data_IF_781832376402
#
_entry.id   IF_781832376402
#
_cell.length_a   1.000
_cell.length_b   1.000
_cell.length_c   1.000
_cell.angle_alpha   90.00
_cell.angle_beta   90.00
_cell.angle_gamma   90.00
#
_symmetry.space_group_name_H-M   'P 1'
#
loop_
_entity.id
_entity.type
_entity.pdbx_description
1 polymer ?
#
# COMPACT_ATOMS: atom_id res chain seq x y z
N UNK A 1 3.22 -17.28 -11.65
CA UNK A 1 3.62 -17.99 -13.00
C UNK A 1 4.32 -19.75 -12.34
N UNK A 2 4.16 -20.63 -13.06
CA UNK A 2 4.81 -21.74 -12.77
C UNK A 2 6.27 -22.20 -12.76
N UNK A 3 7.05 -20.85 -12.98
CA UNK A 3 7.88 -20.81 -12.87
C UNK A 3 8.96 -19.85 -12.40
N UNK A 4 8.01 -19.61 -11.20
CA UNK A 4 8.64 -18.35 -9.96
C UNK A 4 9.04 -19.44 -9.22
N UNK A 5 10.49 -18.93 -8.64
CA UNK A 5 11.18 -17.99 -9.08
C UNK A 5 12.24 -18.58 -9.57
N UNK A 6 11.93 -19.45 -10.63
CA UNK A 6 13.34 -20.34 -11.19
C UNK A 6 13.59 -18.97 -13.06
N UNK A 7 12.93 -18.51 -12.88
CA UNK A 7 12.88 -17.84 -14.01
C UNK A 7 13.88 -16.39 -13.79
N UNK A 8 13.47 -16.28 -12.69
CA UNK A 8 14.23 -14.62 -11.97
C UNK A 8 15.98 -15.00 -11.58
N UNK A 9 16.03 -16.01 -10.97
CA UNK A 9 17.03 -16.49 -10.74
C UNK A 9 18.44 -17.24 -12.30
N UNK A 10 17.61 -18.00 -12.95
CA UNK A 10 17.70 -18.13 -14.50
C UNK A 10 18.10 -16.59 -15.22
N UNK A 11 17.28 -15.72 -14.86
CA UNK A 11 17.62 -14.43 -15.64
C UNK A 11 18.60 -13.26 -15.11
N UNK A 12 18.74 -13.88 -13.63
CA UNK A 12 20.19 -12.57 -13.00
C UNK A 12 20.94 -14.02 -13.30
N UNK A 13 21.30 -15.31 -13.25
CA UNK A 13 22.62 -15.70 -13.27
C UNK A 13 22.99 -15.01 -14.68
N UNK A 14 22.75 -14.40 -15.74
CA UNK A 14 23.03 -14.62 -17.02
C UNK A 14 23.40 -13.02 -16.76
N UNK A 15 22.64 -12.05 -16.04
CA UNK A 15 22.74 -10.48 -15.96
C UNK A 15 23.25 -9.69 -14.89
N UNK A 16 23.61 -10.51 -13.95
CA UNK A 16 24.01 -9.86 -12.41
C UNK A 16 24.83 -9.02 -12.57
N UNK A 17 25.90 -8.88 -14.21
CA UNK A 17 27.06 -8.23 -14.00
C UNK A 17 26.64 -6.85 -14.37
N UNK A 18 25.24 -6.74 -15.16
CA UNK A 18 25.16 -5.69 -16.08
C UNK A 18 23.83 -5.14 -15.24
N UNK A 19 23.22 -5.80 -14.43
CA UNK A 19 21.78 -4.51 -14.06
C UNK A 19 21.82 -4.52 -12.60
N UNK A 20 21.02 -3.60 -11.94
CA UNK A 20 21.07 -2.91 -10.61
C UNK A 20 19.59 -3.44 -10.00
N UNK A 21 18.72 -3.73 -10.60
CA UNK A 21 17.25 -3.97 -9.97
C UNK A 21 16.29 -4.86 -11.16
N UNK A 22 15.60 -5.84 -10.42
CA UNK A 22 14.90 -6.79 -10.89
C UNK A 22 13.57 -5.87 -10.82
N UNK A 23 12.92 -6.20 -11.95
CA UNK A 23 11.46 -5.41 -11.83
C UNK A 23 10.59 -6.62 -11.71
N UNK A 24 9.11 -6.02 -10.89
CA UNK A 24 8.18 -7.01 -10.28
C UNK A 24 7.06 -6.09 -10.51
N UNK A 25 6.09 -6.96 -11.01
CA UNK A 25 4.44 -6.99 -11.36
C UNK A 25 3.96 -7.72 -10.69
N UNK A 26 2.57 -6.76 -9.90
CA UNK A 26 1.50 -7.58 -9.19
C UNK A 26 0.26 -6.77 -9.18
N UNK A 27 -0.72 -7.48 -9.25
CA UNK A 27 -2.14 -6.68 -9.40
C UNK A 27 -3.04 -7.43 -8.15
N UNK A 28 -4.31 -7.07 -7.37
CA UNK A 28 -4.39 -7.65 -6.20
C UNK A 28 -6.56 -7.18 -6.66
N UNK A 29 -7.38 -7.90 -6.41
CA UNK A 29 -8.24 -7.71 -6.29
C UNK A 29 -9.30 -8.62 -5.83
N UNK A 30 -10.60 -8.00 -5.54
CA UNK A 30 -11.47 -8.82 -4.19
C UNK A 30 -12.56 -9.36 -5.42
N UNK A 31 -12.29 -10.13 -5.77
CA UNK A 31 -12.90 -10.99 -6.79
C UNK A 31 -14.11 -11.98 -6.29
N UNK A 32 -13.66 -12.65 -4.87
CA UNK A 32 -14.50 -13.07 -4.12
C UNK A 32 -15.82 -12.37 -3.45
N UNK A 33 -15.61 -11.32 -3.21
CA UNK A 33 -16.47 -10.23 -2.17
C UNK A 33 -15.86 -10.27 -1.45
N UNK A 34 -15.03 -10.91 -0.84
CA UNK A 34 -14.63 -11.00 1.19
C UNK A 34 -13.54 -9.74 1.28
N UNK A 35 -13.35 -9.51 1.64
CA UNK A 35 -13.06 -7.71 2.33
C UNK A 35 -11.97 -8.24 3.25
N UNK A 36 -12.17 -9.01 4.59
CA UNK A 36 -11.49 -9.49 5.30
C UNK A 36 -10.12 -10.67 4.44
N UNK A 37 -10.31 -11.19 3.44
CA UNK A 37 -8.97 -11.92 2.76
C UNK A 37 -8.77 -10.86 1.72
N UNK A 38 -9.51 -9.93 1.34
CA UNK A 38 -8.68 -8.87 0.46
C UNK A 38 -8.08 -7.88 0.82
N UNK A 39 -7.85 -7.64 2.15
CA UNK A 39 -6.81 -6.66 3.61
C UNK A 39 -5.89 -7.53 3.99
N UNK A 40 -5.96 -8.57 3.56
CA UNK A 40 -4.81 -9.86 3.83
C UNK A 40 -3.64 -9.60 2.26
N UNK A 41 -3.85 -9.17 1.01
CA UNK A 41 -3.30 -9.34 -0.01
C UNK A 41 -1.71 -8.56 0.43
N UNK A 42 -1.82 -7.47 1.36
CA UNK A 42 -0.27 -6.78 1.37
C UNK A 42 0.84 -8.39 2.25
N UNK A 43 -0.02 -8.76 2.27
CA UNK A 43 0.87 -10.47 3.54
C UNK A 43 1.23 -10.99 1.79
N UNK A 44 0.76 -11.46 1.18
CA UNK A 44 1.07 -11.96 -0.37
C UNK A 44 1.88 -11.08 -1.08
N UNK A 45 1.85 -9.39 -1.17
CA UNK A 45 3.14 -8.49 -1.70
C UNK A 45 4.14 -8.82 -0.95
N UNK A 46 4.05 -8.84 0.75
CA UNK A 46 5.22 -9.21 1.26
C UNK A 46 6.12 -10.31 1.48
N UNK A 47 5.33 -11.78 1.04
CA UNK A 47 6.04 -13.49 0.76
C UNK A 47 6.77 -12.98 -0.60
N UNK A 48 6.44 -12.37 -1.54
CA UNK A 48 6.15 -12.10 -3.41
C UNK A 48 7.98 -11.17 -2.91
N UNK A 49 7.74 -10.00 -2.23
CA UNK A 49 9.18 -9.16 -2.42
C UNK A 49 10.34 -10.11 -1.89
N UNK A 50 9.85 -10.47 -0.46
CA UNK A 50 11.14 -11.36 0.45
C UNK A 50 11.07 -12.78 -0.63
N UNK A 51 10.54 -13.07 -1.07
CA UNK A 51 10.93 -14.40 -2.35
C UNK A 51 12.08 -13.34 -3.21
N UNK A 52 11.50 -12.31 -4.27
CA UNK A 52 12.56 -12.12 -4.73
C UNK A 52 13.77 -11.81 -4.14
N UNK A 53 13.36 -10.99 -2.99
CA UNK A 53 15.01 -10.28 -2.22
C UNK A 53 16.21 -11.59 -2.42
N UNK A 54 15.20 -13.16 -1.49
CA UNK A 54 16.23 -14.02 -1.37
C UNK A 54 16.66 -14.67 -2.66
N UNK A 55 16.07 -14.74 -3.55
CA UNK A 55 16.22 -14.78 -5.21
C UNK A 55 17.85 -14.04 -5.73
N UNK A 56 17.78 -13.20 -5.33
CA UNK A 56 18.84 -12.13 -5.68
C UNK A 56 19.79 -12.01 -4.95
N UNK A 57 19.70 -12.52 -3.39
CA UNK A 57 20.56 -12.85 -2.86
C UNK A 57 21.62 -14.36 -3.29
N UNK A 58 20.73 -15.26 -3.62
CA UNK A 58 20.97 -16.28 -3.45
C UNK A 58 22.25 -16.59 -5.01
N UNK A 59 21.97 -15.83 -6.21
CA UNK A 59 22.16 -15.45 -7.08
C UNK A 59 23.69 -14.83 -6.77
N UNK A 60 23.88 -13.64 -6.19
CA UNK A 60 24.90 -13.12 -5.71
C UNK A 60 26.11 -13.70 -4.98
N UNK A 61 25.60 -14.56 -3.88
CA UNK A 61 26.11 -15.62 -3.67
C UNK A 61 26.75 -16.72 -4.15
N UNK A 62 26.30 -16.76 -4.84
CA UNK A 62 26.30 -18.48 -5.95
C UNK A 62 27.42 -17.76 -6.55
N UNK A 63 27.26 -16.13 -7.74
CA UNK A 63 28.56 -15.33 -8.24
C UNK A 63 29.43 -15.04 -7.41
N UNK A 64 29.77 -14.97 -6.34
CA UNK A 64 30.32 -14.37 -5.35
C UNK A 64 30.79 -12.90 -5.30
N UNK A 65 29.20 -12.58 -6.14
CA UNK A 65 29.07 -10.55 -6.25
C UNK A 65 29.39 -10.01 -5.29
N UNK A 66 29.76 -8.71 -5.41
CA UNK A 66 29.57 -7.93 -3.97
C UNK A 66 28.32 -6.77 -3.89
N UNK A 67 27.51 -6.79 -5.05
CA UNK A 67 26.56 -5.61 -5.19
C UNK A 67 25.42 -6.47 -4.81
N UNK A 68 24.45 -5.86 -4.27
CA UNK A 68 23.02 -6.12 -4.30
C UNK A 68 22.06 -5.95 -5.36
N UNK A 69 21.56 -7.02 -5.89
CA UNK A 69 20.27 -6.45 -6.50
C UNK A 69 18.97 -6.10 -6.11
N UNK A 70 18.84 -4.59 -6.11
CA UNK A 70 17.54 -4.09 -5.42
C UNK A 70 15.95 -4.49 -6.46
N UNK A 71 15.13 -3.90 -5.86
CA UNK A 71 14.00 -4.55 -6.71
C UNK A 71 13.20 -2.83 -7.22
N UNK A 72 12.59 -3.13 -8.06
CA UNK A 72 11.97 -1.87 -9.33
C UNK A 72 10.87 -3.02 -9.11
N UNK A 73 9.30 -2.82 -8.36
CA UNK A 73 8.10 -2.93 -8.13
C UNK A 73 7.87 -1.60 -8.59
N UNK A 74 7.30 -1.93 -10.38
CA UNK A 74 7.22 -0.80 -10.89
C UNK A 74 6.20 -0.97 -11.92
N UNK A 75 5.25 -1.68 -11.41
CA UNK A 75 3.55 -2.12 -11.88
C UNK A 75 3.10 -2.86 -9.94
N UNK A 76 2.56 -2.13 -9.67
CA UNK A 76 1.81 -2.67 -8.58
C UNK A 76 -0.10 -1.69 -8.55
N UNK A 77 -1.27 -2.52 -8.30
CA UNK A 77 -2.08 -1.47 -7.72
C UNK A 77 -3.28 -2.67 -7.35
N UNK A 78 -4.52 -2.24 -7.33
CA UNK A 78 -5.74 -2.66 -6.90
C UNK A 78 -6.24 -2.83 -8.41
N UNK A 79 -6.53 -3.86 -9.03
CA UNK A 79 -7.31 -3.84 -10.70
C UNK A 79 -7.83 -5.25 -10.96
N UNK A 80 -9.57 -4.79 -10.71
CA UNK A 80 -10.31 -6.00 -11.33
C UNK A 80 -12.07 -5.39 -11.78
N UNK A 81 -12.08 -4.26 -11.00
CA UNK A 81 -13.08 -3.67 -10.93
C UNK A 81 -14.36 -3.59 -12.94
N UNK A 82 -13.29 -3.30 -13.60
CA UNK A 82 -13.35 -3.06 -14.98
C UNK A 82 -13.32 -4.23 -15.86
N UNK A 83 -12.64 -5.46 -15.34
CA UNK A 83 -12.19 -6.59 -15.92
C UNK A 83 -13.76 -6.83 -16.84
N UNK A 84 -14.90 -7.42 -16.21
CA UNK A 84 -16.11 -7.80 -17.31
C UNK A 84 -16.85 -6.58 -18.03
N UNK A 85 -16.61 -4.77 -18.14
CA UNK A 85 -16.45 -4.20 -19.24
C UNK A 85 -15.45 -4.39 -20.13
N UNK A 86 -14.02 -4.25 -19.77
CA UNK A 86 -13.23 -3.98 -21.00
C UNK A 86 -13.31 -6.22 -21.50
N UNK A 87 -13.92 -7.04 -21.18
CA UNK A 87 -13.79 -8.12 -21.83
C UNK A 87 -15.12 -7.73 -23.04
N UNK A 88 -16.18 -7.10 -22.41
CA UNK A 88 -17.51 -6.73 -23.11
C UNK A 88 -17.08 -5.95 -24.57
N UNK A 89 -15.84 -4.93 -24.00
CA UNK A 89 -15.24 -4.29 -24.91
C UNK A 89 -14.58 -4.88 -26.10
N UNK A 90 -13.96 -5.88 -25.98
CA UNK A 90 -12.60 -6.35 -26.48
C UNK A 90 -13.36 -7.38 -27.16
N UNK A 91 -14.33 -8.47 -26.82
CA UNK A 91 -15.27 -9.56 -27.22
C UNK A 91 -16.28 -9.03 -28.74
N UNK A 92 -17.29 -8.11 -27.77
CA UNK A 92 -18.60 -7.92 -28.72
C UNK A 92 -18.39 -6.71 -29.37
N UNK A 93 -17.60 -5.35 -28.77
CA UNK A 93 -17.28 -4.25 -29.29
C UNK A 93 -16.15 -3.85 -30.10
N UNK A 94 -15.26 -4.54 -30.83
CA UNK A 94 -13.94 -4.39 -31.08
C UNK A 94 -13.75 -3.47 -31.85
N UNK A 95 -12.48 -2.71 -31.80
CA UNK A 95 -11.80 -1.50 -32.94
C UNK A 95 -12.28 -0.30 -32.47
N UNK A 96 -13.44 0.17 -31.46
CA UNK A 96 -13.93 1.55 -31.38
C UNK A 96 -12.54 2.58 -30.81
N UNK A 97 -12.67 3.16 -31.39
CA UNK A 97 -11.88 4.56 -31.06
C UNK A 97 -11.99 4.66 -29.55
N UNK A 98 -10.57 4.49 -28.82
CA UNK A 98 -10.37 5.00 -27.37
C UNK A 98 -11.88 4.83 -26.35
N UNK A 99 -12.37 3.56 -26.65
CA UNK A 99 -12.63 3.18 -25.86
C UNK A 99 -12.64 3.27 -23.96
N UNK A 100 -13.31 3.10 -23.68
CA UNK A 100 -13.23 3.71 -21.90
C UNK A 100 -12.78 1.93 -21.15
N UNK A 101 -11.65 2.02 -21.03
CA UNK A 101 -10.52 0.51 -20.93
C UNK A 101 -9.88 0.59 -19.59
N UNK A 102 -10.12 -0.06 -18.68
CA UNK A 102 -9.33 -0.08 -17.49
C UNK A 102 -9.38 1.25 -16.63
N UNK A 103 -10.79 1.57 -16.81
CA UNK A 103 -11.17 2.72 -15.68
C UNK A 103 -12.04 2.10 -14.92
N UNK A 104 -11.22 1.52 -14.05
CA UNK A 104 -11.16 1.13 -12.08
C UNK A 104 -11.93 2.09 -11.63
N UNK A 105 -13.20 1.92 -10.95
CA UNK A 105 -13.83 2.95 -10.10
C UNK A 105 -13.29 2.48 -8.50
N UNK A 106 -12.81 2.96 -7.89
CA UNK A 106 -12.20 2.36 -6.40
C UNK A 106 -12.99 2.88 -5.05
N UNK A 107 -13.07 1.47 -4.64
CA UNK A 107 -14.14 1.90 -3.60
C UNK A 107 -13.50 2.40 -2.25
N UNK A 108 -13.30 2.54 -0.62
CA UNK A 108 -13.13 2.75 -0.01
C UNK A 108 -12.25 1.10 1.05
N UNK A 109 -12.92 -0.11 0.51
CA UNK A 109 -11.76 -0.83 1.09
C UNK A 109 -10.58 -1.03 -0.41
N UNK A 110 -10.63 -0.78 -1.27
CA UNK A 110 -9.27 -0.61 -2.27
C UNK A 110 -8.54 0.59 -1.67
N UNK A 111 -8.72 1.67 -0.89
CA UNK A 111 -8.40 2.82 -0.37
C UNK A 111 -7.19 1.84 1.10
N UNK A 112 -7.56 0.84 1.54
CA UNK A 112 -7.12 0.54 2.60
C UNK A 112 -6.02 -0.71 2.42
N UNK A 113 -6.77 -1.65 0.88
CA UNK A 113 -5.63 -2.35 0.84
C UNK A 113 -4.20 -1.72 0.21
N UNK A 114 -4.72 -0.51 -0.29
CA UNK A 114 -3.39 0.27 -1.17
C UNK A 114 -2.89 1.09 -0.08
N UNK A 115 -3.30 1.29 1.02
CA UNK A 115 -2.68 1.59 1.88
C UNK A 115 -1.54 0.67 3.16
N UNK A 116 -2.16 -0.25 2.97
CA UNK A 116 -1.55 -1.99 3.46
C UNK A 116 -0.37 -2.51 2.60
N UNK A 117 -0.87 -1.85 1.17
CA UNK A 117 0.35 -2.43 0.18
C UNK A 117 1.60 -0.96 0.43
N UNK A 118 1.25 0.09 0.76
CA UNK A 118 2.15 1.02 0.62
C UNK A 118 3.06 1.24 2.19
N UNK A 119 2.33 0.56 3.24
CA UNK A 119 3.03 0.28 4.09
C UNK A 119 3.91 -0.65 4.16
N UNK A 120 3.59 -2.01 3.33
CA UNK A 120 4.97 -3.29 2.99
C UNK A 120 5.56 -3.08 2.33
N UNK A 121 5.56 -1.44 1.28
CA UNK A 121 6.61 -1.12 -0.04
C UNK A 121 7.54 -0.36 1.10
N UNK A 122 7.04 0.35 2.28
CA UNK A 122 7.91 1.22 3.31
C UNK A 122 8.74 0.30 4.29
N UNK A 123 8.20 -0.44 4.73
CA UNK A 123 9.15 -1.62 5.49
C UNK A 123 10.03 -2.48 4.68
N UNK A 124 10.59 -2.35 3.32
CA UNK A 124 11.18 -2.59 2.41
C UNK A 124 11.72 -1.83 1.85
N UNK A 125 11.59 -0.76 2.31
CA UNK A 125 12.36 0.36 1.36
C UNK A 125 14.35 0.22 1.84
N UNK A 126 14.61 -1.11 2.45
CA UNK A 126 16.22 -1.47 2.32
C UNK A 126 16.65 -1.88 0.35
N UNK A 127 15.39 -2.23 0.42
CA UNK A 127 15.87 -3.20 -0.85
C UNK A 127 14.79 -2.94 -2.36
N UNK A 128 13.20 -2.80 -1.90
CA UNK A 128 12.63 -1.63 -2.98
C UNK A 128 13.13 -0.03 -3.05
N UNK A 129 13.71 0.05 -4.16
CA UNK A 129 14.14 1.50 -4.59
C UNK A 129 13.07 2.27 -5.26
N UNK A 130 12.68 1.55 -5.95
CA UNK A 130 11.77 2.18 -6.82
C UNK A 130 10.17 1.30 -6.89
N UNK A 131 9.36 2.20 -6.74
CA UNK A 131 7.85 1.68 -6.29
C UNK A 131 6.80 2.56 -7.35
N UNK A 132 5.78 2.15 -8.24
CA UNK A 132 5.44 2.79 -9.19
C UNK A 132 3.85 1.97 -9.05
N UNK A 133 3.06 2.90 -9.36
CA UNK A 133 1.35 2.84 -8.74
C UNK A 133 1.12 2.98 -10.38
N UNK A 134 0.45 1.65 -10.69
CA UNK A 134 0.04 1.57 -12.17
C UNK A 134 -1.49 2.14 -11.97
N UNK A 135 -1.74 3.01 -12.62
CA UNK A 135 -1.23 4.32 -13.45
C UNK A 135 -1.25 5.99 -12.60
N UNK A 136 -1.30 6.77 -13.13
CA UNK A 136 -1.80 8.03 -12.55
C UNK A 136 -3.42 8.68 -12.93
N UNK A 137 -3.77 8.65 -14.23
CA UNK A 137 -4.60 9.35 -14.82
C UNK A 137 -5.10 8.48 -15.64
N UNK A 138 -6.90 8.39 -14.97
CA UNK A 138 -7.91 7.36 -15.76
C UNK A 138 -7.79 5.79 -15.64
N UNK A 139 -6.76 5.14 -16.02
CA UNK A 139 -6.16 3.97 -16.71
C UNK A 139 -6.21 3.53 -14.79
N UNK A 140 -6.42 2.47 -14.20
CA UNK A 140 -6.38 2.12 -13.29
C UNK A 140 -5.69 2.83 -11.88
N UNK A 141 -6.68 4.54 -12.40
CA UNK A 141 -5.84 5.57 -11.50
C UNK A 141 -6.07 6.04 -10.72
N UNK A 142 -5.32 6.55 -9.64
CA UNK A 142 -5.91 7.53 -8.34
C UNK A 142 -6.85 8.98 -8.66
N UNK A 143 -6.56 9.36 -9.67
CA UNK A 143 -7.25 10.45 -10.18
C UNK A 143 -8.12 9.98 -11.60
N UNK A 144 -9.03 10.59 -11.55
CA UNK A 144 -10.01 10.75 -12.88
C UNK A 144 -10.88 11.81 -13.61
N UNK A 145 -10.84 11.70 -14.90
CA UNK A 145 -11.46 12.95 -15.64
C UNK A 145 -12.47 12.50 -16.13
N UNK A 146 -13.76 13.20 -15.97
CA UNK A 146 -14.48 13.46 -17.29
C UNK A 146 -14.68 13.50 -19.07
N UNK A 147 -15.26 12.60 -19.63
CA UNK A 147 -14.82 12.37 -20.88
C UNK A 147 -14.94 13.94 -21.80
N UNK A 148 -14.82 14.51 -22.40
CA UNK A 148 -14.61 15.60 -22.87
C UNK A 148 -13.98 16.74 -22.49
N UNK A 149 -13.49 16.31 -21.27
CA UNK A 149 -12.38 17.45 -20.63
C UNK A 149 -13.26 18.44 -19.48
N UNK A 150 -14.40 17.38 -19.08
CA UNK A 150 -15.05 17.79 -17.66
C UNK A 150 -14.20 17.93 -16.40
N UNK A 151 -14.54 17.43 -15.64
CA UNK A 151 -13.99 18.16 -14.17
C UNK A 151 -13.33 16.36 -13.65
N UNK A 152 -11.90 16.92 -13.33
CA UNK A 152 -10.90 15.63 -12.47
C UNK A 152 -11.30 15.49 -10.85
N UNK A 153 -11.31 14.14 -10.73
CA UNK A 153 -11.65 13.59 -8.74
C UNK A 153 -10.62 13.18 -8.69
N UNK A 154 -10.23 12.90 -7.79
CA UNK A 154 -9.58 11.92 -6.30
C UNK A 154 -10.53 10.69 -6.25
N UNK A 155 -9.95 9.27 -6.89
CA UNK A 155 -10.62 8.18 -6.41
C UNK A 155 -9.73 7.96 -4.60
N UNK A 156 -10.62 6.80 -4.42
CA UNK A 156 -10.12 6.52 -2.72
C UNK A 156 -8.88 6.72 -2.56
N UNK A 157 -8.56 5.79 -3.64
CA UNK A 157 -6.84 5.66 -3.24
C UNK A 157 -5.77 6.07 -3.65
N UNK A 158 -6.31 7.47 -3.84
CA UNK A 158 -5.62 9.15 -4.27
C UNK A 158 -4.71 9.77 -2.67
N UNK A 159 -5.49 9.11 -1.55
CA UNK A 159 -5.24 9.86 -0.55
C UNK A 159 -4.08 8.74 0.17
N UNK A 160 -4.26 7.34 0.29
CA UNK A 160 -3.06 6.47 1.23
C UNK A 160 -1.79 6.86 0.12
N UNK A 161 -1.90 7.10 -0.77
CA UNK A 161 -0.58 7.55 -2.13
C UNK A 161 -0.14 8.91 -1.71
N UNK A 162 -0.74 10.05 -1.86
CA UNK A 162 -1.03 11.36 -1.17
C UNK A 162 0.05 11.08 0.22
N UNK A 163 -0.58 10.23 1.04
CA UNK A 163 0.16 10.51 2.48
C UNK A 163 1.14 9.60 2.82
N UNK A 164 1.90 8.70 1.71
CA UNK A 164 2.47 7.94 1.76
C UNK A 164 4.19 9.08 1.18
N UNK A 165 3.53 9.53 0.12
CA UNK A 165 4.34 10.53 -0.61
C UNK A 165 5.24 11.44 0.03
N UNK A 166 4.17 12.04 0.29
CA UNK A 166 4.07 13.33 1.31
C UNK A 166 4.89 13.24 2.71
N UNK A 167 4.69 12.27 3.37
CA UNK A 167 5.32 11.86 5.11
C UNK A 167 6.08 10.73 4.86
N UNK A 168 6.11 9.64 3.77
CA UNK A 168 6.98 8.91 3.98
C UNK A 168 8.17 8.89 3.17
N UNK A 169 9.16 10.10 4.07
CA UNK A 169 10.10 10.21 3.25
C UNK A 169 11.37 10.32 4.74
N UNK A 170 12.36 9.54 4.24
CA UNK A 170 12.99 9.76 5.35
C UNK A 170 14.02 7.94 5.69
N UNK A 171 13.86 8.18 6.55
CA UNK A 171 14.49 6.56 6.87
C UNK A 171 13.52 5.44 7.59
N UNK A 172 12.85 4.62 7.10
CA UNK A 172 12.02 3.83 7.05
C UNK A 172 12.17 3.44 8.61
N UNK A 173 11.51 3.26 9.76
CA UNK A 173 11.96 1.86 11.01
C UNK A 173 11.01 1.18 11.04
N UNK A 174 11.91 0.17 11.69
CA UNK A 174 10.68 -1.29 11.66
C UNK A 174 10.06 -1.35 13.19
N UNK A 175 9.18 -1.08 13.62
CA UNK A 175 8.34 -1.04 14.66
C UNK A 175 8.04 -2.57 15.52
N UNK A 176 8.42 -2.79 16.08
CA UNK A 176 7.89 -4.54 16.72
C UNK A 176 6.66 -4.19 17.14
N UNK A 177 5.82 -4.69 16.23
CA UNK A 177 4.37 -3.89 16.57
C UNK A 177 3.97 -5.72 16.72
N UNK A 178 2.94 -5.67 18.36
CA UNK A 178 2.25 -6.67 18.74
C UNK A 178 0.68 -6.51 18.50
N UNK A 179 0.32 -7.34 18.17
CA UNK A 179 -1.54 -7.19 17.69
C UNK A 179 -1.56 -8.37 17.56
N UNK A 180 -2.93 -8.73 18.28
CA UNK A 180 -3.91 -9.80 18.01
C UNK A 180 -4.17 -10.36 15.83
N UNK A 181 -4.27 -11.50 15.83
CA UNK A 181 -4.46 -12.03 14.43
C UNK A 181 -5.81 -12.65 14.49
N UNK A 182 -6.04 -12.87 12.85
CA UNK A 182 -6.96 -13.66 12.46
C UNK A 182 -6.66 -14.56 11.21
N UNK A 183 -7.59 -15.55 11.30
CA UNK A 183 -7.42 -16.23 9.70
C UNK A 183 -8.40 -15.87 9.02
N UNK A 184 -8.39 -15.56 7.47
CA UNK A 184 -9.27 -15.82 6.47
C UNK A 184 -9.76 -16.88 5.25
N UNK A 185 -10.33 -16.19 4.57
CA UNK A 185 -10.72 -17.86 3.65
C UNK A 185 -9.35 -18.29 2.90
N UNK A 186 -8.28 -17.11 2.54
CA UNK A 186 -6.79 -17.60 1.96
C UNK A 186 -5.96 -17.55 2.67
N UNK A 187 -5.96 -16.68 4.35
CA UNK A 187 -4.79 -16.09 4.62
C UNK A 187 -5.14 -16.78 5.99
N UNK A 188 -3.50 -17.30 6.86
CA UNK A 188 -3.52 -17.71 8.16
C UNK A 188 -2.85 -16.49 8.79
N UNK A 189 -3.39 -16.25 10.00
CA UNK A 189 -2.50 -15.56 11.01
C UNK A 189 -2.30 -14.11 10.74
N UNK A 190 -2.68 -13.37 9.48
CA UNK A 190 -3.27 -11.98 9.70
C UNK A 190 -3.24 -11.20 10.26
N UNK A 191 -2.25 -10.03 10.76
CA UNK A 191 -2.43 -9.03 11.75
C UNK A 191 -3.42 -7.77 12.04
N UNK A 192 -3.75 -7.98 13.08
CA UNK A 192 -5.20 -6.75 13.13
C UNK A 192 -4.78 -5.74 12.53
N UNK A 193 -3.44 -5.10 13.22
CA UNK A 193 -2.86 -3.86 12.72
C UNK A 193 -1.63 -3.88 11.78
N UNK A 194 -1.45 -3.40 11.05
CA UNK A 194 -0.57 -3.32 10.15
C UNK A 194 0.15 -2.14 10.17
N UNK A 195 1.58 -1.80 10.43
CA UNK A 195 2.38 -0.33 10.76
C UNK A 195 3.56 -0.53 9.97
N UNK A 196 4.23 0.91 9.86
CA UNK A 196 5.47 1.06 9.86
C UNK A 196 5.32 2.58 10.52
N UNK A 197 6.71 3.50 10.29
CA UNK A 197 7.12 4.12 11.01
C UNK A 197 8.10 4.76 10.17
N UNK A 198 8.30 6.28 9.42
CA UNK A 198 9.00 6.80 8.99
C UNK A 198 9.84 8.01 9.75
N UNK A 199 10.92 8.47 9.70
CA UNK A 199 11.71 9.12 10.48
C UNK A 199 12.37 10.34 9.48
N UNK A 200 12.04 11.52 9.50
CA UNK A 200 12.94 12.88 8.42
C UNK A 200 13.40 13.38 9.52
N UNK A 201 14.72 13.15 9.43
CA UNK A 201 15.66 13.44 10.18
C UNK A 201 16.25 14.91 9.73
N UNK A 202 15.84 15.51 8.55
CA UNK A 202 15.96 16.85 8.35
C UNK A 202 15.11 17.84 8.49
N UNK A 203 13.83 17.05 8.69
CA UNK A 203 12.61 17.91 9.45
C UNK A 203 12.34 17.58 11.35
N UNK A 204 12.39 16.70 11.40
CA UNK A 204 12.87 16.21 13.09
C UNK A 204 11.40 16.05 13.12
N UNK A 205 10.90 15.15 12.34
CA UNK A 205 9.27 14.28 11.88
C UNK A 205 9.07 12.55 11.65
N UNK A 206 8.52 12.41 13.03
CA UNK A 206 7.93 11.39 12.84
C UNK A 206 6.75 10.93 11.83
N UNK A 207 6.81 9.78 11.30
CA UNK A 207 5.44 9.90 10.77
C UNK A 207 4.93 8.13 10.92
N UNK A 208 3.87 7.77 11.54
CA UNK A 208 3.34 6.49 11.66
C UNK A 208 2.28 6.18 10.97
N UNK A 209 2.25 5.54 9.73
CA UNK A 209 1.22 4.92 9.14
C UNK A 209 0.78 3.85 9.37
N UNK A 210 -0.88 3.68 10.03
CA UNK A 210 -0.86 2.51 10.39
C UNK A 210 -2.53 1.91 9.55
N UNK A 211 -3.12 0.76 9.31
CA UNK A 211 -4.04 0.05 8.94
C UNK A 211 -4.52 -0.87 10.23
N UNK A 212 -5.91 -0.50 10.92
CA UNK A 212 -6.46 -1.56 11.33
C UNK A 212 -7.62 -2.20 10.50
N UNK A 213 -7.20 -3.52 10.60
CA UNK A 213 -7.96 -4.60 9.16
C UNK A 213 -9.05 -5.17 10.18
N UNK A 214 -9.49 -4.59 11.16
CA UNK A 214 -10.93 -5.79 11.52
C UNK A 214 -12.00 -4.79 11.31
N UNK A 215 -12.78 -5.57 10.52
CA UNK A 215 -13.79 -4.74 9.99
C UNK A 215 -15.23 -4.86 11.52
N UNK A 216 -14.82 -5.02 12.29
CA UNK A 216 -16.09 -5.25 13.24
C UNK A 216 -15.77 -4.32 14.84
N UNK A 217 -13.92 -4.14 15.29
CA UNK A 217 -13.15 -3.82 16.29
C UNK A 217 -12.31 -2.49 16.29
N UNK A 218 -12.68 -1.78 17.49
CA UNK A 218 -11.40 -0.64 17.16
C UNK A 218 -10.61 -1.08 17.96
N UNK A 219 -9.30 -0.91 17.79
CA UNK A 219 -8.29 -1.19 18.31
C UNK A 219 -7.55 0.27 19.24
N UNK A 220 -6.56 0.21 19.74
CA UNK A 220 -6.37 1.12 20.66
C UNK A 220 -4.42 1.01 21.28
N UNK A 221 -3.96 1.51 19.54
CA UNK A 221 -2.68 1.34 19.76
C UNK A 221 -1.93 1.98 20.54
N UNK A 222 -0.85 1.17 21.48
CA UNK A 222 0.29 2.02 22.34
C UNK A 222 1.29 1.70 21.49
N UNK A 223 2.08 2.74 21.57
CA UNK A 223 3.66 3.04 20.95
C UNK A 223 3.98 3.57 21.84
N UNK A 224 5.44 3.02 21.97
CA UNK A 224 6.40 3.43 23.17
C UNK A 224 7.65 4.17 22.13
N UNK A 225 7.90 5.37 22.71
CA UNK A 225 8.24 6.44 21.60
C UNK A 225 10.07 6.17 22.33
N UNK A 226 10.35 5.33 22.78
CA UNK A 226 11.53 5.27 23.62
C UNK A 226 12.94 5.62 22.54
N UNK A 227 14.17 6.94 22.28
CA UNK A 227 14.33 7.71 21.75
C UNK A 227 14.06 8.78 20.97
N UNK A 228 12.71 9.02 21.39
CA UNK A 228 12.38 9.98 20.62
C UNK A 228 11.78 11.19 21.42
N UNK A 229 12.51 11.58 22.56
CA UNK A 229 12.90 12.24 23.80
C UNK A 229 12.64 14.04 22.88
N UNK A 230 11.29 14.72 23.57
CA UNK A 230 10.89 15.80 23.11
C UNK A 230 10.08 15.97 21.55
N UNK A 231 9.47 15.00 20.90
CA UNK A 231 8.46 14.88 20.10
C UNK A 231 6.90 15.04 21.04
N UNK A 232 6.05 15.28 19.60
CA UNK A 232 5.29 15.92 20.01
C UNK A 232 4.36 15.51 19.45
N UNK A 233 2.80 15.38 19.77
CA UNK A 233 1.72 15.02 18.75
C UNK A 233 1.33 16.30 17.53
N UNK A 234 1.67 16.25 16.39
CA UNK A 234 1.02 17.41 15.76
C UNK A 234 -0.29 17.14 14.55
N UNK A 235 -0.65 15.94 14.65
CA UNK A 235 -1.88 15.64 14.25
C UNK A 235 -2.12 13.51 13.75
N UNK A 236 -2.98 13.57 13.69
CA UNK A 236 -3.90 12.25 13.18
C UNK A 236 -5.22 12.19 12.56
N UNK A 237 -4.72 11.64 11.01
CA UNK A 237 -5.34 11.93 10.08
C UNK A 237 -6.08 10.52 9.93
N UNK A 238 -6.88 10.32 9.71
CA UNK A 238 -7.98 8.93 9.66
C UNK A 238 -8.71 9.28 8.53
N UNK A 239 -9.01 7.82 7.50
CA UNK A 239 -10.14 7.62 6.75
C UNK A 239 -10.22 6.38 7.15
N UNK A 240 -11.58 6.53 7.33
CA UNK A 240 -12.61 5.67 7.93
C UNK A 240 -14.19 5.45 7.45
N UNK A 241 -15.17 4.69 7.37
CA UNK A 241 -16.53 5.24 6.28
C UNK A 241 -17.48 3.54 6.90
N UNK A 242 -18.41 3.42 7.53
CA UNK A 242 -19.19 2.94 7.72
C UNK A 242 -19.80 1.37 6.62
N UNK A 243 -19.78 1.86 5.31
CA UNK A 243 -19.78 1.32 4.06
C UNK A 243 -18.47 1.12 3.20
N UNK A 244 -17.92 0.11 3.12
CA UNK A 244 -16.46 0.11 2.45
C UNK A 244 -16.63 0.01 1.08
N UNK A 245 -17.84 -0.11 0.49
CA UNK A 245 -17.96 -0.04 -0.93
C UNK A 245 -18.38 1.62 -1.25
N UNK A 246 -18.16 2.45 -0.81
CA UNK A 246 -18.34 4.10 -1.01
C UNK A 246 -17.56 4.47 -1.84
N UNK A 247 -17.22 5.55 -3.16
CA UNK A 247 -17.07 5.62 -3.96
C UNK A 247 -16.52 7.06 -4.04
N UNK A 248 -15.83 7.75 -4.64
CA UNK A 248 -15.63 9.32 -5.20
C UNK A 248 -15.86 9.24 -6.43
N UNK A 249 -16.53 10.64 -6.80
CA UNK A 249 -17.01 10.57 -8.15
C UNK A 249 -16.66 12.52 -8.38
N UNK A 250 -17.09 12.64 -9.66
CA UNK A 250 -16.76 14.19 -10.03
C UNK A 250 -18.08 15.14 -9.22
N UNK A 251 -18.72 14.16 -9.15
CA UNK A 251 -19.87 15.04 -8.46
C UNK A 251 -20.00 15.29 -6.85
N UNK A 252 -18.95 14.27 -6.22
CA UNK A 252 -19.16 13.86 -4.68
C UNK A 252 -17.61 13.22 -4.05
N UNK A 253 -17.29 13.97 -3.23
CA UNK A 253 -15.75 13.38 -2.90
C UNK A 253 -16.14 12.60 -1.13
N UNK A 254 -16.90 11.69 -1.16
CA UNK A 254 -17.23 11.33 -0.05
C UNK A 254 -16.09 10.54 0.97
N UNK A 255 -15.29 9.69 0.46
CA UNK A 255 -14.17 9.23 1.25
C UNK A 255 -12.66 10.14 0.81
N UNK A 256 -12.56 10.62 2.24
CA UNK A 256 -11.86 12.18 2.19
C UNK A 256 -11.16 11.99 3.35
N UNK A 257 -9.99 12.12 3.83
CA UNK A 257 -9.25 11.91 5.39
C UNK A 257 -9.81 13.35 6.11
N UNK A 258 -9.95 12.81 6.96
CA UNK A 258 -10.50 13.61 8.59
C UNK A 258 -9.15 13.84 9.55
N UNK A 259 -8.71 15.17 9.87
CA UNK A 259 -7.74 15.18 10.94
C UNK A 259 -9.09 14.70 12.31
N UNK A 260 -8.50 13.97 13.07
CA UNK A 260 -9.26 13.59 14.33
C UNK A 260 -8.57 14.22 16.18
N UNK A 261 -8.77 13.71 17.14
CA UNK A 261 -8.11 14.23 18.21
C UNK A 261 -8.50 12.49 18.99
N UNK A 262 -8.23 11.77 18.56
CA UNK A 262 -8.23 10.25 19.04
C UNK A 262 -6.63 9.80 19.49
N UNK A 263 -5.57 10.54 19.47
CA UNK A 263 -4.43 10.00 20.21
C UNK A 263 -3.63 10.96 21.34
N UNK A 264 -3.12 10.41 22.47
CA UNK A 264 -3.14 11.19 23.38
C UNK A 264 -1.53 10.48 24.05
N UNK A 265 -0.41 11.71 24.37
CA UNK A 265 1.13 11.18 24.70
C UNK A 265 0.65 11.50 26.12
N UNK A 266 1.72 10.89 26.87
CA UNK A 266 1.88 10.68 28.34
C UNK A 266 3.29 10.04 28.45
N UNK A 267 4.39 11.07 28.90
CA UNK A 267 5.83 10.04 29.27
C UNK A 267 6.33 9.14 28.46
N UNK A 268 5.90 9.48 26.83
CA UNK A 268 6.77 8.80 25.85
C UNK A 268 6.16 8.01 25.48
N UNK A 269 4.72 8.03 25.84
CA UNK A 269 3.69 6.85 25.50
C UNK A 269 2.33 7.46 24.75
N UNK A 270 2.69 6.64 23.56
CA UNK A 270 1.41 7.29 22.81
C UNK A 270 0.10 6.27 22.52
N UNK A 271 -1.10 7.20 22.91
CA UNK A 271 -2.17 5.96 22.97
C UNK A 271 -2.69 6.82 21.73
N UNK A 272 -2.97 5.62 20.66
CA UNK A 272 -3.82 5.92 19.56
C UNK A 272 -5.36 4.81 19.54
N UNK A 273 -6.35 5.45 19.08
CA UNK A 273 -8.10 5.07 19.18
C UNK A 273 -7.75 4.88 17.31
N UNK A 274 -7.61 3.42 16.63
CA UNK A 274 -7.56 3.14 15.36
C UNK A 274 -9.43 2.62 15.13
N UNK A 275 -10.32 2.97 14.70
CA UNK A 275 -11.38 3.04 14.23
C UNK A 275 -11.03 1.66 13.30
N UNK A 276 -12.07 1.08 13.45
CA UNK A 276 -12.57 -0.01 12.66
C UNK A 276 -11.89 -0.05 10.90
N UNK A 277 -11.50 -0.92 10.21
CA UNK A 277 -11.10 -0.60 9.43
C UNK A 277 -10.51 0.80 8.48
N UNK A 278 -9.96 1.16 9.14
CA UNK A 278 -8.99 2.43 8.75
C UNK A 278 -8.05 2.64 8.02
N UNK A 279 -7.51 3.37 7.76
CA UNK A 279 -6.00 4.14 7.42
C UNK A 279 -5.65 5.50 8.36
N UNK A 280 -4.61 4.88 8.89
CA UNK A 280 -4.24 6.37 9.76
C UNK A 280 -2.92 6.55 9.60
N UNK A 281 -2.90 7.80 9.62
CA UNK A 281 -1.42 8.96 9.45
C UNK A 281 -1.19 9.70 10.75
N UNK A 282 -0.20 9.25 12.04
CA UNK A 282 -0.39 9.90 13.10
C UNK A 282 1.07 10.63 12.62
N UNK A 283 1.11 12.09 13.03
CA UNK A 283 2.43 12.56 12.26
C UNK A 283 2.87 13.37 13.85
N UNK A 284 4.36 12.88 14.06
CA UNK A 284 4.66 13.64 15.28
C UNK A 284 6.01 14.39 14.79
N UNK A 285 6.19 15.63 16.04
CA UNK A 285 7.10 16.66 15.39
C UNK A 285 8.16 17.00 17.18
N UNK A 286 9.70 17.22 16.61
CA UNK A 286 10.42 17.59 17.95
C UNK A 286 10.38 19.25 18.33
#
# INVERSE_FOLDING_TARGET
MPTFPKWESTTLESTYDYVDYVSMHQYYGNRDNDTADFLACSDDMDEFIRTVVATCDYVKAKKRGKKDINISFDEWNVWFHSNAADDDITQNHPWQVAPPMLEDIYTFEDALAVGLMLITLLKHADRVKIACLAQLVNVIAPIMTDQGGGAAWKQTIFYPFLHASKYGRGVALMPLVQTTKHDTAKHENVTDVESVAVYNEEKEELTIFAVNRTLEDDIELTTDLRGMEGFHLVEHIVMEESDLKLVNSSYEEKVVPKTVNRSKMDGGIMTTLLGKASWNVIRLSK
#
